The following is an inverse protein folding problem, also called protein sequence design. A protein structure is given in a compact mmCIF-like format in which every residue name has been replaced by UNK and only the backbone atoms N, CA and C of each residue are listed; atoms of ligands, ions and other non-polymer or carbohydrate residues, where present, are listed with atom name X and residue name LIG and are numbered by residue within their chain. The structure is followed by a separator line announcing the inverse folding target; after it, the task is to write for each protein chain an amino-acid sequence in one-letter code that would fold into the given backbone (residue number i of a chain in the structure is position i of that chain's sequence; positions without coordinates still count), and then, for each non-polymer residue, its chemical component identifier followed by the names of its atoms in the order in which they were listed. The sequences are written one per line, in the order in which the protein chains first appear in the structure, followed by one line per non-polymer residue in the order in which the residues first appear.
data_IF_262560750134
#
_entry.id   IF_262560750134
#
_cell.length_a   1.000
_cell.length_b   1.000
_cell.length_c   1.000
_cell.angle_alpha   90.00
_cell.angle_beta   90.00
_cell.angle_gamma   90.00
#
_symmetry.space_group_name_H-M   'P 1'
#
loop_
_entity.id
_entity.type
_entity.pdbx_description
1 polymer ?
#
# COMPACT_ATOMS: atom_id res chain seq x y z
N UNK A 1 0.57 5.73 -46.30
CA UNK A 1 1.44 4.95 -45.36
C UNK A 1 0.84 5.37 -43.95
N UNK A 2 0.16 4.17 -42.81
CA UNK A 2 -0.32 4.49 -41.81
C UNK A 2 0.94 4.44 -40.94
N UNK A 3 1.15 5.50 -40.12
CA UNK A 3 2.15 5.51 -38.85
C UNK A 3 1.02 4.72 -37.74
N UNK A 4 1.79 4.04 -37.14
CA UNK A 4 1.84 3.58 -36.29
C UNK A 4 2.03 3.98 -34.58
N UNK A 5 1.21 4.65 -34.13
CA UNK A 5 1.10 5.56 -33.18
C UNK A 5 1.14 4.32 -32.17
N UNK A 6 2.78 4.54 -31.49
CA UNK A 6 2.97 3.52 -30.28
C UNK A 6 2.03 4.07 -29.42
N UNK A 7 1.31 2.74 -29.07
CA UNK A 7 0.66 2.83 -27.80
C UNK A 7 1.17 3.70 -26.34
N UNK A 8 1.03 4.45 -26.31
CA UNK A 8 1.56 5.50 -25.14
C UNK A 8 1.24 4.76 -23.95
N UNK A 9 2.67 4.99 -23.66
CA UNK A 9 2.94 3.67 -21.27
C UNK A 9 1.93 4.90 -21.07
N UNK A 10 1.51 4.00 -20.43
CA UNK A 10 0.35 4.35 -19.13
C UNK A 10 1.00 4.15 -17.66
N UNK A 11 0.64 4.62 -16.75
CA UNK A 11 0.67 5.11 -15.07
C UNK A 11 -0.44 4.03 -14.81
N UNK A 12 0.26 3.04 -13.88
CA UNK A 12 -0.49 2.76 -13.21
C UNK A 12 -0.41 3.00 -11.53
N UNK A 13 -1.53 3.11 -11.02
CA UNK A 13 -1.51 3.78 -9.29
C UNK A 13 -1.34 1.98 -8.41
N UNK A 14 -0.76 1.33 -7.89
CA UNK A 14 -0.59 0.00 -6.76
C UNK A 14 -1.17 0.36 -5.50
N UNK A 15 -1.79 0.42 -5.05
CA UNK A 15 -3.03 0.33 -3.62
C UNK A 15 -3.41 -0.88 -3.06
N UNK A 16 -3.49 -0.94 -1.74
CA UNK A 16 -4.36 -2.17 -1.11
C UNK A 16 -4.07 -2.24 0.12
N UNK A 17 -4.54 -3.56 1.10
CA UNK A 17 -4.69 -3.31 2.13
C UNK A 17 -3.11 -3.40 3.10
N UNK A 18 -3.14 -3.20 4.04
CA UNK A 18 -1.53 -3.53 4.77
C UNK A 18 -1.85 -4.83 5.19
N UNK A 19 -2.65 -5.20 5.40
CA UNK A 19 -3.00 -6.81 6.36
C UNK A 19 -3.74 -7.80 5.08
N UNK A 20 -3.31 -8.91 4.79
CA UNK A 20 -4.55 -9.68 3.67
C UNK A 20 -3.91 -11.23 4.37
N UNK A 21 -4.74 -12.16 3.91
CA UNK A 21 -4.15 -13.55 3.24
C UNK A 21 -3.27 -13.73 2.37
N UNK A 22 -2.50 -14.75 2.97
CA UNK A 22 -1.01 -14.96 2.23
C UNK A 22 -1.04 -15.29 0.93
N UNK A 23 -2.23 -16.09 0.32
CA UNK A 23 -2.15 -15.87 -1.09
C UNK A 23 -3.04 -14.70 -1.46
N UNK A 24 -3.22 -14.16 -1.20
CA UNK A 24 -4.36 -12.48 -1.37
C UNK A 24 -3.31 -11.80 -3.20
N UNK A 25 -2.08 -11.28 -2.65
CA UNK A 25 -1.31 -10.81 -3.38
C UNK A 25 -0.85 -11.63 -4.64
N UNK A 26 -0.50 -12.80 -4.70
CA UNK A 26 -0.47 -13.51 -5.82
C UNK A 26 -1.89 -14.19 -6.66
N UNK A 27 -2.78 -13.52 -6.18
CA UNK A 27 -4.12 -13.86 -6.96
C UNK A 27 -4.62 -12.79 -7.22
N UNK A 28 -4.49 -12.00 -6.88
CA UNK A 28 -4.89 -10.22 -7.67
C UNK A 28 -4.24 -9.74 -7.95
N UNK A 29 -2.70 -9.32 -7.85
CA UNK A 29 -1.75 -8.73 -7.95
C UNK A 29 -0.49 -9.01 -8.96
N UNK A 30 -0.22 -10.21 -8.76
CA UNK A 30 0.45 -10.51 -9.60
C UNK A 30 -0.01 -11.00 -11.15
N UNK A 31 -1.31 -11.40 -11.67
CA UNK A 31 -1.39 -11.23 -12.80
C UNK A 31 -1.53 -9.71 -13.51
N UNK A 32 -2.05 -9.25 -12.73
CA UNK A 32 -2.18 -7.71 -13.38
C UNK A 32 -0.75 -7.07 -13.33
N UNK A 33 0.22 -6.70 -12.45
CA UNK A 33 1.32 -6.59 -12.53
C UNK A 33 2.32 -7.24 -13.64
N UNK A 34 2.02 -8.39 -13.89
CA UNK A 34 2.49 -9.10 -15.01
C UNK A 34 2.21 -8.31 -16.20
N UNK A 35 1.01 -8.24 -16.55
CA UNK A 35 0.11 -7.63 -17.80
C UNK A 35 0.67 -5.99 -17.90
N UNK A 36 1.00 -5.65 -16.67
CA UNK A 36 1.20 -3.77 -17.26
C UNK A 36 2.52 -3.78 -17.39
N UNK A 37 3.45 -4.48 -17.13
CA UNK A 37 4.99 -4.92 -16.58
C UNK A 37 4.98 -5.35 -18.35
N UNK A 38 4.57 -6.06 -18.96
CA UNK A 38 4.93 -6.90 -20.64
C UNK A 38 4.36 -5.61 -21.15
N UNK A 39 3.29 -4.82 -20.87
CA UNK A 39 2.92 -3.60 -21.58
C UNK A 39 3.90 -1.90 -21.54
N UNK A 40 4.50 -2.41 -20.74
CA UNK A 40 5.75 -1.28 -20.69
C UNK A 40 5.40 -0.23 -19.92
N UNK A 41 4.03 -0.32 -19.12
CA UNK A 41 3.41 1.05 -18.29
C UNK A 41 4.53 1.12 -17.23
N UNK A 42 4.35 2.53 -16.56
CA UNK A 42 4.99 3.04 -15.47
C UNK A 42 4.03 2.76 -13.82
N UNK A 43 4.43 2.76 -12.94
CA UNK A 43 3.85 2.95 -11.76
C UNK A 43 4.18 4.08 -10.31
N UNK A 44 3.29 3.84 -10.06
CA UNK A 44 3.34 4.85 -8.71
C UNK A 44 2.48 4.31 -7.34
N UNK A 45 3.18 4.13 -6.61
CA UNK A 45 3.32 3.54 -4.92
C UNK A 45 3.74 4.39 -4.13
N UNK A 46 2.80 4.29 -2.78
CA UNK A 46 2.88 5.03 -1.64
C UNK A 46 4.71 4.00 -1.18
N UNK A 47 4.29 4.36 0.29
CA UNK A 47 5.67 3.46 1.17
C UNK A 47 4.88 2.63 1.97
N UNK A 48 3.62 2.35 1.74
CA UNK A 48 2.99 1.40 2.94
C UNK A 48 3.21 0.45 3.64
N UNK A 49 3.11 -0.61 4.49
CA UNK A 49 3.60 -1.84 4.55
C UNK A 49 2.28 -2.75 3.88
N UNK A 50 2.96 -4.18 3.62
CA UNK A 50 1.81 -4.76 3.29
C UNK A 50 1.62 -4.45 1.21
N UNK A 51 0.90 -4.26 0.58
CA UNK A 51 0.52 -3.99 -0.87
C UNK A 51 1.51 -3.22 -1.21
N UNK A 52 1.96 -1.89 -1.13
CA UNK A 52 2.58 -1.09 -1.68
C UNK A 52 4.29 -1.53 -1.22
N UNK A 53 4.40 -2.40 -0.01
CA UNK A 53 5.69 -2.73 -0.16
C UNK A 53 5.89 -4.19 -0.92
N UNK A 54 4.77 -4.98 -1.00
CA UNK A 54 5.19 -6.21 -1.79
C UNK A 54 5.17 -5.78 -3.15
N UNK A 55 4.27 -4.88 -3.65
CA UNK A 55 4.55 -4.56 -5.33
C UNK A 55 5.65 -3.94 -5.52
N UNK A 56 6.61 -3.10 -4.67
CA UNK A 56 7.95 -2.37 -5.05
C UNK A 56 8.79 -3.47 -5.40
N UNK A 57 8.48 -4.38 -4.77
CA UNK A 57 9.62 -5.32 -4.72
C UNK A 57 9.27 -6.66 -5.73
N UNK A 58 8.03 -6.89 -5.98
CA UNK A 58 7.78 -7.85 -7.02
C UNK A 58 8.12 -6.44 -8.55
N UNK A 59 7.67 -5.41 -8.50
CA UNK A 59 8.61 -4.42 -9.35
C UNK A 59 10.24 -4.76 -9.61
N UNK A 60 10.50 -4.72 -8.82
CA UNK A 60 12.16 -5.10 -8.76
C UNK A 60 12.79 -6.42 -9.00
N UNK A 61 12.16 -6.94 -8.58
CA UNK A 61 12.44 -8.78 -8.41
C UNK A 61 11.62 -9.28 -10.01
N UNK A 62 11.50 -8.09 -10.76
CA UNK A 62 11.17 -8.45 -12.36
C UNK A 62 11.29 -7.42 -13.60
N UNK A 63 12.78 -7.08 -12.97
CA UNK A 63 13.65 -6.17 -13.52
C UNK A 63 12.68 -4.61 -14.59
N UNK A 64 12.08 -4.38 -13.77
CA UNK A 64 11.45 -3.44 -14.05
C UNK A 64 12.16 -1.65 -13.95
N UNK A 65 12.81 -1.43 -15.04
CA UNK A 65 13.55 -0.02 -15.15
C UNK A 65 13.09 0.61 -14.04
N UNK A 66 13.87 1.52 -13.23
CA UNK A 66 13.71 2.12 -12.07
C UNK A 66 13.04 3.84 -12.20
N UNK A 67 13.52 4.16 -13.85
CA UNK A 67 12.42 5.38 -14.10
C UNK A 67 11.02 5.11 -14.33
N UNK A 68 10.82 4.16 -14.46
CA UNK A 68 9.21 3.55 -14.66
C UNK A 68 8.78 3.48 -13.03
N UNK A 69 9.80 3.41 -12.10
CA UNK A 69 8.79 4.16 -10.84
C UNK A 69 8.34 5.34 -9.94
N UNK A 70 7.54 5.75 -9.09
CA UNK A 70 7.78 7.03 -8.61
C UNK A 70 6.91 6.39 -6.99
N UNK A 71 7.39 6.55 -6.10
CA UNK A 71 7.54 6.63 -4.81
C UNK A 71 6.94 7.59 -3.82
N UNK A 72 5.16 7.84 -4.10
CA UNK A 72 4.92 9.02 -3.16
C UNK A 72 5.08 8.86 -1.72
N UNK A 73 5.50 9.98 -1.28
CA UNK A 73 6.04 10.34 0.10
C UNK A 73 5.06 11.30 0.79
N UNK A 74 4.54 11.31 1.62
CA UNK A 74 3.85 12.77 2.78
C UNK A 74 5.28 13.04 3.39
N UNK A 75 5.35 14.71 3.69
CA UNK A 75 6.58 14.93 4.38
C UNK A 75 6.74 14.40 5.25
N UNK A 76 6.06 13.71 6.31
CA UNK A 76 6.74 12.72 7.41
C UNK A 76 7.28 11.68 7.01
N UNK A 77 6.76 10.94 6.07
CA UNK A 77 7.35 10.27 5.33
C UNK A 77 8.65 10.51 4.90
N UNK A 78 8.80 11.29 4.42
CA UNK A 78 9.87 11.63 3.60
C UNK A 78 11.10 11.93 4.75
N UNK A 79 10.85 12.49 5.69
CA UNK A 79 11.53 12.70 6.82
C UNK A 79 12.39 11.50 7.62
N UNK A 80 11.54 10.75 7.90
CA UNK A 80 11.50 9.26 8.74
C UNK A 80 12.20 8.18 7.60
N UNK A 81 11.74 8.31 6.56
CA UNK A 81 12.13 7.30 5.27
C UNK A 81 13.48 7.64 4.86
N UNK A 82 14.65 8.58 4.92
CA UNK A 82 15.22 9.46 4.64
C UNK A 82 15.93 8.54 3.86
N UNK A 83 16.95 7.75 4.22
CA UNK A 83 18.21 6.66 4.31
C UNK A 83 17.38 5.73 3.12
N UNK A 84 16.02 5.24 2.91
CA UNK A 84 15.19 4.22 2.23
C UNK A 84 15.18 4.92 1.03
N UNK A 85 14.96 6.00 0.89
CA UNK A 85 14.51 7.24 0.24
C UNK A 85 15.73 7.38 -0.88
N UNK A 86 16.67 7.83 0.00
CA UNK A 86 18.39 8.57 -0.81
C UNK A 86 18.94 6.84 -1.81
N UNK A 87 18.67 6.00 -1.07
CA UNK A 87 19.22 4.39 -1.40
C UNK A 87 18.13 4.38 -2.94
N UNK A 88 17.15 4.71 -2.91
CA UNK A 88 16.42 4.43 -4.07
C UNK A 88 16.23 5.56 -5.30
N UNK A 89 16.59 6.82 -4.85
CA UNK A 89 16.72 7.35 -5.71
C UNK A 89 18.48 7.50 -6.22
N UNK A 90 19.31 7.46 -5.54
CA UNK A 90 20.62 6.89 -6.33
C UNK A 90 20.78 5.94 -6.84
N UNK A 91 19.73 4.91 -7.13
CA UNK A 91 19.62 3.60 -8.04
C UNK A 91 18.75 4.32 -9.18
N UNK A 92 18.29 5.91 -9.13
CA UNK A 92 17.38 6.21 -10.45
C UNK A 92 16.16 6.05 -10.41
N UNK A 93 15.85 5.48 -9.36
CA UNK A 93 14.18 5.94 -8.56
C UNK A 93 13.85 6.98 -8.26
N UNK A 94 12.24 7.18 -8.88
CA UNK A 94 11.80 8.68 -8.77
C UNK A 94 10.91 8.58 -7.33
N UNK A 95 11.07 9.73 -7.00
CA UNK A 95 10.68 10.04 -5.60
C UNK A 95 9.75 11.52 -5.39
N UNK A 96 8.36 11.54 -5.42
CA UNK A 96 8.01 12.97 -4.97
C UNK A 96 7.27 12.86 -3.51
N UNK A 97 7.00 14.26 -2.94
CA UNK A 97 6.44 14.36 -1.62
C UNK A 97 5.52 14.99 -1.96
N UNK A 98 4.38 14.96 -1.15
CA UNK A 98 2.84 15.42 -1.61
C UNK A 98 2.28 15.83 -0.18
N UNK A 99 2.07 16.09 0.08
CA UNK A 99 1.05 16.75 1.43
C UNK A 99 1.39 16.62 2.70
N UNK A 100 0.69 16.76 3.67
CA UNK A 100 0.86 16.21 5.32
C UNK A 100 0.26 14.39 6.10
N UNK A 101 -0.87 14.63 5.08
CA UNK A 101 -1.52 13.38 4.82
C UNK A 101 -1.52 12.49 4.06
N UNK A 102 -1.80 11.11 4.52
CA UNK A 102 -1.41 9.79 3.60
C UNK A 102 -2.58 10.09 2.58
N UNK A 103 -4.18 10.68 2.70
CA UNK A 103 -5.15 11.28 1.97
C UNK A 103 -4.28 12.29 1.02
N UNK A 104 -3.91 13.19 1.36
CA UNK A 104 -3.54 14.09 0.34
C UNK A 104 -2.54 13.74 -0.97
N UNK A 105 -1.35 12.70 0.02
CA UNK A 105 -0.13 11.58 -1.46
C UNK A 105 -1.23 10.56 -1.60
N UNK A 106 -2.36 9.60 -1.39
CA UNK A 106 -3.44 9.18 -2.58
C UNK A 106 -3.90 9.51 -3.17
N UNK A 107 -4.17 10.92 -3.11
CA UNK A 107 -5.19 11.97 -4.05
C UNK A 107 -4.21 12.20 -5.25
N UNK A 108 -2.82 12.40 -4.95
CA UNK A 108 -1.72 13.04 -5.63
C UNK A 108 -1.85 11.80 -6.95
N UNK A 109 -1.72 10.25 -5.71
CA UNK A 109 -1.04 9.22 -6.62
C UNK A 109 -2.35 8.75 -8.05
N UNK A 110 -3.48 9.10 -7.59
CA UNK A 110 -4.80 8.49 -8.23
C UNK A 110 -4.70 10.16 -9.58
N UNK A 111 -4.15 11.00 -9.33
CA UNK A 111 -4.13 12.49 -10.39
C UNK A 111 -3.26 12.18 -11.00
N UNK A 112 -1.80 11.47 -11.01
CA UNK A 112 -1.09 10.88 -11.82
C UNK A 112 -1.22 9.97 -11.98
N UNK A 113 -1.90 8.99 -12.12
CA UNK A 113 -2.23 7.37 -13.02
C UNK A 113 -3.28 7.89 -13.73
N UNK A 114 -3.30 6.52 -14.84
CA UNK A 114 -4.38 6.47 -15.32
C UNK A 114 -5.35 5.11 -15.23
N UNK A 115 -4.59 4.78 -14.40
CA UNK A 115 -5.47 3.90 -14.01
C UNK A 115 -4.88 3.02 -12.70
N UNK A 116 -6.08 2.06 -12.02
CA UNK A 116 -5.29 1.54 -10.46
C UNK A 116 -4.80 -0.04 -10.91
N UNK A 117 -4.34 -0.52 -10.15
CA UNK A 117 -3.97 -2.29 -9.78
C UNK A 117 -4.46 -1.99 -8.23
N UNK A 118 -5.47 -2.31 -8.07
CA UNK A 118 -5.65 -2.08 -6.82
C UNK A 118 -7.15 -3.49 -6.50
N UNK A 119 -7.00 -3.95 -5.16
CA UNK A 119 -7.66 -4.81 -4.31
C UNK A 119 -8.33 -4.69 -3.22
N UNK A 120 -9.74 -4.75 -2.65
CA UNK A 120 -9.52 -4.77 -1.24
C UNK A 120 -10.65 -5.78 -0.91
N UNK A 121 -10.88 -6.31 0.33
CA UNK A 121 -11.57 -7.87 0.90
C UNK A 121 -12.63 -6.81 0.77
N UNK A 122 -14.32 -8.38 0.55
CA UNK A 122 -15.18 -7.61 0.81
C UNK A 122 -15.53 -7.41 2.03
N UNK A 123 -16.62 -7.12 2.40
CA UNK A 123 -16.79 -7.09 3.96
C UNK A 123 -16.94 -8.12 4.68
N UNK A 124 -17.63 -9.47 4.02
CA UNK A 124 -17.77 -10.94 4.21
C UNK A 124 -16.37 -11.46 4.56
N UNK A 125 -15.11 -10.90 3.50
CA UNK A 125 -14.04 -11.19 3.39
C UNK A 125 -13.02 -10.75 5.00
N UNK A 126 -13.34 -9.63 4.95
CA UNK A 126 -12.88 -8.74 5.96
C UNK A 126 -13.50 -9.26 7.30
N UNK A 127 -14.67 -9.74 7.48
CA UNK A 127 -15.24 -10.14 9.27
C UNK A 127 -14.23 -11.36 9.23
N UNK A 128 -14.31 -12.00 8.13
CA UNK A 128 -13.84 -13.40 8.01
C UNK A 128 -12.47 -13.24 8.59
N UNK A 129 -11.49 -12.86 7.83
CA UNK A 129 -10.21 -12.02 7.96
C UNK A 129 -9.87 -12.03 9.32
N UNK A 130 -10.44 -10.72 9.47
CA UNK A 130 -10.31 -9.63 10.89
C UNK A 130 -11.16 -10.49 12.31
N UNK A 131 -12.07 -11.22 12.91
CA UNK A 131 -12.65 -12.00 12.90
C UNK A 131 -13.15 -10.47 14.43
N UNK A 132 -12.74 -10.34 15.45
CA UNK A 132 -12.96 -9.74 16.16
C UNK A 132 -12.36 -8.49 16.50
N UNK A 133 -11.87 -8.48 15.52
CA UNK A 133 -10.85 -6.83 14.90
C UNK A 133 -11.49 -6.58 14.03
N UNK A 134 -12.72 -7.00 13.65
CA UNK A 134 -13.53 -6.13 12.52
C UNK A 134 -14.31 -5.48 13.16
N UNK A 135 -13.90 -3.94 11.99
CA UNK A 135 -14.81 -2.72 12.43
C UNK A 135 -15.15 -2.08 11.11
N UNK A 136 -15.98 -1.52 10.66
CA UNK A 136 -17.01 -1.23 9.70
C UNK A 136 -16.44 0.01 9.51
N UNK A 137 -15.44 -0.04 7.98
CA UNK A 137 -14.76 1.38 7.49
C UNK A 137 -14.44 1.33 6.38
N UNK A 138 -14.92 2.44 5.25
CA UNK A 138 -14.52 2.38 4.21
C UNK A 138 -12.53 2.14 4.38
N UNK A 139 -11.88 1.34 3.41
CA UNK A 139 -10.59 1.10 3.30
C UNK A 139 -9.84 2.61 2.47
N UNK A 140 -8.68 2.92 2.91
CA UNK A 140 -7.99 3.50 2.21
C UNK A 140 -7.85 3.61 0.61
N UNK A 141 -7.25 2.32 0.21
CA UNK A 141 -7.78 1.74 -0.96
C UNK A 141 -9.24 1.93 -1.77
N UNK A 142 -10.62 1.40 -0.78
CA UNK A 142 -11.31 1.89 -1.06
C UNK A 142 -11.81 3.59 -1.46
N UNK A 143 -11.30 4.14 -0.86
CA UNK A 143 -11.32 5.48 -1.30
C UNK A 143 -10.49 6.12 -2.09
N UNK A 144 -9.52 5.29 -2.82
CA UNK A 144 -8.94 5.72 -4.25
C UNK A 144 -9.77 5.68 -5.53
N UNK A 145 -10.25 4.06 -5.40
CA UNK A 145 -11.61 3.52 -6.47
C UNK A 145 -12.22 4.81 -6.44
N UNK A 146 -13.13 5.38 -5.08
CA UNK A 146 -14.01 5.86 -5.31
C UNK A 146 -13.70 7.26 -5.79
N UNK A 147 -12.37 7.63 -5.23
CA UNK A 147 -12.02 9.00 -6.14
C UNK A 147 -11.77 9.04 -7.65
N UNK A 148 -11.45 7.49 -8.17
CA UNK A 148 -11.51 7.46 -9.72
C UNK A 148 -12.37 7.18 -10.13
N UNK A 149 -13.55 6.94 -9.28
CA UNK A 149 -15.07 6.71 -9.63
C UNK A 149 -15.83 8.45 -9.48
N UNK A 150 -15.36 9.36 -9.20
CA UNK A 150 -16.10 10.34 -8.27
C UNK A 150 -17.29 10.26 -7.51
N UNK A 151 -16.90 9.19 -6.45
CA UNK A 151 -17.97 8.86 -5.37
C UNK A 151 -17.76 9.61 -4.15
N UNK A 152 -18.66 9.65 -3.60
CA UNK A 152 -17.97 10.19 -1.90
C UNK A 152 -17.10 9.07 -1.12
N UNK A 153 -16.02 9.58 -0.99
CA UNK A 153 -14.75 9.15 -0.07
C UNK A 153 -15.09 8.58 1.53
N UNK A 154 -16.76 8.98 1.67
CA UNK A 154 -16.95 8.92 3.26
C UNK A 154 -18.59 8.00 3.07
N UNK A 155 -18.67 6.76 2.99
CA UNK A 155 -20.22 5.96 3.61
C UNK A 155 -20.36 5.71 5.17
N UNK A 156 -21.42 5.48 5.38
CA UNK A 156 -21.71 4.34 6.70
C UNK A 156 -21.95 3.09 5.97
N UNK A 157 -21.20 2.59 6.45
CA UNK A 157 -21.17 0.94 5.78
C UNK A 157 -21.69 0.15 6.97
N UNK A 158 -23.19 0.43 6.91
CA UNK A 158 -24.01 0.14 8.09
C UNK A 158 -24.17 0.53 9.95
N UNK A 159 -23.58 1.83 10.07
CA UNK A 159 -23.51 2.54 11.20
C UNK A 159 -25.06 2.64 11.33
N UNK A 160 -25.80 2.11 10.56
CA UNK A 160 -27.91 2.16 10.82
C UNK A 160 -28.21 0.99 11.71
N UNK A 161 -27.17 0.49 12.79
CA UNK A 161 -27.21 -0.54 13.67
C UNK A 161 -26.36 -0.22 15.01
N UNK A 162 -25.54 0.66 15.03
CA UNK A 162 -24.46 1.10 15.99
C UNK A 162 -24.98 2.10 16.82
N UNK A 163 -26.51 2.78 16.41
CA UNK A 163 -26.87 3.88 17.31
C UNK A 163 -27.75 2.86 18.17
N UNK A 164 -27.58 3.69 19.83
CA UNK A 164 -27.36 2.90 20.74
C UNK A 164 -26.26 1.84 21.91
N UNK A 165 -24.95 1.92 21.85
CA UNK A 165 -24.43 1.66 23.19
C UNK A 165 -24.32 3.25 23.76
N UNK A 166 -24.53 4.61 23.76
CA UNK A 166 -24.29 5.36 24.34
C UNK A 166 -25.48 5.40 25.70
N UNK A 167 -25.94 4.14 26.23
CA UNK A 167 -26.60 4.10 27.65
C UNK A 167 -26.13 2.66 28.61
N UNK A 168 -24.69 2.98 28.46
CA UNK A 168 -24.03 2.33 29.85
C UNK A 168 -22.35 2.67 30.23
N UNK A 169 -22.41 4.29 30.64
CA UNK A 169 -21.75 4.76 31.57
C UNK A 169 -21.49 3.91 32.57
N UNK A 170 -20.89 2.76 33.40
CA UNK A 170 -20.37 2.82 34.19
C UNK A 170 -19.73 3.86 35.08
N UNK A 171 -20.07 4.35 36.22
CA UNK A 171 -18.93 4.90 37.03
C UNK A 171 -17.64 4.75 37.58
N UNK A 172 -16.57 5.68 37.27
CA UNK A 172 -15.64 5.47 37.26
C UNK A 172 -14.82 4.99 39.14
N UNK A 173 -14.85 3.64 38.94
CA UNK A 173 -14.00 3.28 39.69
C UNK A 173 -12.12 3.01 39.46
N UNK A 174 -11.17 3.65 40.07
CA UNK A 174 -10.02 3.73 40.26
C UNK A 174 -9.39 2.43 39.33
N UNK A 175 -8.54 2.17 38.02
CA UNK A 175 -7.66 0.89 38.35
C UNK A 175 -6.32 1.50 37.87
N UNK A 176 -5.15 1.34 38.58
CA UNK A 176 -3.84 1.97 38.21
C UNK A 176 -3.68 0.94 37.36
N UNK A 177 -2.10 1.47 36.03
CA UNK A 177 -1.50 1.13 35.04
C UNK A 177 -1.38 -0.84 35.00
N UNK A 178 -1.97 -0.37 33.66
CA UNK A 178 -1.46 -2.17 32.75
C UNK A 178 -0.60 -1.39 31.25
N UNK A 179 0.62 -1.39 31.65
CA UNK A 179 1.35 -1.76 30.36
C UNK A 179 1.33 -2.86 29.78
N UNK A 180 1.45 -2.58 28.77
CA UNK A 180 0.71 -3.81 27.51
C UNK A 180 2.46 -4.11 26.83
N UNK A 181 3.14 -5.09 26.83
CA UNK A 181 4.12 -5.51 26.38
C UNK A 181 3.98 -5.39 24.90
N UNK A 182 5.05 -4.96 24.27
CA UNK A 182 5.17 -5.11 23.30
C UNK A 182 5.87 -5.79 22.73
N UNK A 183 5.04 -6.48 21.44
CA UNK A 183 6.30 -8.22 21.08
C UNK A 183 7.74 -7.65 20.05
N UNK A 184 8.62 -8.79 21.30
CA UNK A 184 9.88 -8.88 20.60
C UNK A 184 9.90 -9.61 19.90
N UNK A 185 9.49 -9.53 18.56
CA UNK A 185 10.02 -10.81 18.21
C UNK A 185 9.39 -10.55 16.22
N UNK A 186 10.58 -9.23 16.18
CA UNK A 186 10.86 -8.96 14.64
C UNK A 186 11.97 -8.70 14.18
N UNK A 187 12.78 -8.59 15.34
CA UNK A 187 14.52 -8.55 14.53
C UNK A 187 14.78 -9.73 13.80
N UNK A 188 14.63 -11.02 13.68
CA UNK A 188 15.40 -11.87 13.47
C UNK A 188 14.90 -12.76 11.93
N UNK A 189 13.82 -11.82 11.45
CA UNK A 189 13.57 -12.74 10.32
C UNK A 189 13.90 -11.53 9.10
N UNK A 190 14.25 -10.46 9.43
CA UNK A 190 14.62 -9.84 7.69
C UNK A 190 16.33 -9.75 7.87
N UNK A 191 16.81 -10.30 8.29
CA UNK A 191 18.25 -10.19 8.34
C UNK A 191 18.85 -11.77 7.33
N UNK A 192 17.74 -12.45 7.20
CA UNK A 192 17.83 -13.61 6.61
C UNK A 192 17.60 -13.47 5.33
N UNK A 193 17.03 -12.31 4.90
CA UNK A 193 16.50 -11.86 3.23
C UNK A 193 18.02 -11.31 2.99
N UNK A 194 19.17 -10.57 3.36
CA UNK A 194 20.31 -10.16 2.80
C UNK A 194 21.26 -10.88 2.83
N UNK A 195 21.62 -11.87 3.34
CA UNK A 195 22.91 -12.50 4.24
C UNK A 195 23.05 -13.56 2.79
N UNK A 196 22.79 -13.72 1.66
CA UNK A 196 22.84 -14.50 0.71
C UNK A 196 23.71 -13.59 -0.27
N UNK A 197 23.72 -12.89 -0.30
CA UNK A 197 24.94 -12.13 -2.00
C UNK A 197 26.32 -12.15 -1.93
N UNK A 198 26.70 -12.75 -0.76
CA UNK A 198 28.23 -12.69 -0.29
C UNK A 198 29.05 -13.80 -0.33
N UNK A 199 29.23 -14.67 -1.58
CA UNK A 199 30.43 -15.95 -1.98
C UNK A 199 30.28 -15.79 -3.56
N UNK A 200 31.52 -14.72 -3.91
CA UNK A 200 32.38 -15.27 -4.90
C UNK A 200 33.60 -14.54 -4.32
N UNK A 201 34.62 -15.33 -4.43
CA UNK A 201 35.85 -14.74 -4.04
C UNK A 201 36.61 -15.00 -5.31
N UNK A 202 37.41 -14.16 -5.93
CA UNK A 202 38.36 -14.84 -7.11
C UNK A 202 39.52 -15.04 -6.51
N UNK A 203 39.83 -16.45 -7.49
CA UNK A 203 41.05 -16.88 -7.51
C UNK A 203 41.21 -16.87 -9.07
#
# INVERSE_FOLDING_TARGET
MSESVAPKSRTAFISGPIEFPDDFFATYYEPLLKEAISSGHSFVVGPAPGTDTMALKYLLDHDVELSRITVYLTEFEERTLADRVNWFTELGGHVKVEGVTTSDRDTAMTRDSDYDILEYMTIEEQKVFYGERYFPRVSATEKNDRRRKGLPLHVNHGLAGYELQDSYRPETQNSKGLGFPRPKIWKKRIEKIFSRSSTTKPE
#
